data_IF_871760893251
#
_entry.id   IF_871760893251
#
_cell.length_a   1.000
_cell.length_b   1.000
_cell.length_c   1.000
_cell.angle_alpha   90.00
_cell.angle_beta   90.00
_cell.angle_gamma   90.00
#
_symmetry.space_group_name_H-M   'P 1'
#
loop_
_entity.id
_entity.type
_entity.pdbx_description
1 polymer ?
#
# COMPACT_ATOMS: atom_id res chain seq x y z
N UNK A 1 -4.27 16.80 -8.30
CA UNK A 1 -2.98 16.12 -8.39
C UNK A 1 -2.64 16.47 -6.87
N UNK A 2 -1.90 15.46 -6.32
CA UNK A 2 -1.34 15.29 -4.49
C UNK A 2 -0.25 15.85 -4.59
N UNK A 3 0.46 16.71 -4.05
CA UNK A 3 1.61 17.36 -3.84
C UNK A 3 2.75 16.67 -2.88
N UNK A 4 3.80 15.95 -2.90
CA UNK A 4 4.28 15.54 -1.64
C UNK A 4 5.51 15.96 -1.32
N UNK A 5 5.41 17.52 -1.67
CA UNK A 5 6.73 17.95 -1.64
C UNK A 5 6.48 18.36 -0.25
N UNK A 6 5.45 19.21 0.34
CA UNK A 6 5.64 19.20 2.01
C UNK A 6 4.26 18.88 2.41
N UNK A 7 4.44 18.41 4.00
CA UNK A 7 3.59 18.19 4.93
C UNK A 7 1.86 19.14 4.84
N UNK A 8 2.45 20.61 4.16
CA UNK A 8 1.12 21.43 4.17
C UNK A 8 0.49 21.41 2.28
N UNK A 9 1.68 21.52 1.69
CA UNK A 9 1.16 21.07 0.18
C UNK A 9 0.60 19.35 0.18
N UNK A 10 0.95 18.72 0.32
CA UNK A 10 0.29 17.28 0.56
C UNK A 10 -1.73 16.81 1.31
N UNK A 11 -1.44 17.66 2.64
CA UNK A 11 -2.57 18.28 3.12
C UNK A 11 -3.91 18.94 2.71
N UNK A 12 -3.37 20.24 2.00
CA UNK A 12 -4.17 21.12 1.89
C UNK A 12 -4.85 20.95 -0.01
N UNK A 13 -3.97 19.60 -0.56
CA UNK A 13 -4.60 19.12 -1.81
C UNK A 13 -5.45 18.24 -1.76
N UNK A 14 -5.18 17.20 -0.60
CA UNK A 14 -6.08 16.15 0.20
C UNK A 14 -7.36 16.94 0.19
N UNK A 15 -7.60 18.16 0.94
CA UNK A 15 -8.34 18.68 1.75
C UNK A 15 -9.21 19.53 0.29
N UNK A 16 -8.76 19.77 -0.62
CA UNK A 16 -9.20 20.39 -1.64
C UNK A 16 -10.26 19.17 -2.43
N UNK A 17 -9.91 17.86 -2.76
CA UNK A 17 -10.42 16.55 -3.15
C UNK A 17 -11.35 16.71 -2.29
N UNK A 18 -11.52 16.77 -1.08
CA UNK A 18 -12.78 16.08 -0.10
C UNK A 18 -13.82 17.17 0.34
N UNK A 19 -13.35 18.57 0.02
CA UNK A 19 -14.12 19.72 -0.17
C UNK A 19 -14.93 20.49 -1.41
N UNK A 20 -14.25 19.42 -2.41
CA UNK A 20 -14.47 20.02 -3.80
C UNK A 20 -16.04 19.19 -4.09
N UNK A 21 -17.19 19.65 -4.82
CA UNK A 21 -18.08 19.07 -5.02
C UNK A 21 -17.50 18.53 -6.67
N UNK A 22 -18.42 17.21 -7.24
CA UNK A 22 -18.21 16.43 -8.31
C UNK A 22 -19.61 16.25 -9.18
N UNK A 23 -19.62 17.16 -9.83
CA UNK A 23 -20.95 16.89 -11.09
C UNK A 23 -21.42 15.77 -11.14
N UNK A 24 -21.01 14.84 -11.69
CA UNK A 24 -20.77 13.15 -11.16
C UNK A 24 -21.72 12.13 -10.67
N UNK A 25 -21.12 12.77 -9.07
CA UNK A 25 -21.12 12.38 -7.92
C UNK A 25 -22.75 13.30 -7.48
N UNK A 26 -22.81 14.11 -7.57
CA UNK A 26 -24.05 14.88 -7.43
C UNK A 26 -25.14 14.32 -8.19
N UNK A 27 -25.11 13.85 -9.44
CA UNK A 27 -26.24 13.45 -10.13
C UNK A 27 -26.43 11.92 -9.71
N UNK A 28 -25.31 11.29 -8.83
CA UNK A 28 -25.95 10.23 -8.11
C UNK A 28 -26.99 10.41 -6.59
N UNK A 29 -26.54 11.85 -6.14
CA UNK A 29 -26.90 12.09 -5.05
C UNK A 29 -26.92 11.49 -3.82
N UNK A 30 -26.79 11.92 -2.19
CA UNK A 30 -26.00 11.64 -1.39
C UNK A 30 -27.40 11.06 -0.33
N UNK A 31 -28.79 10.91 -0.92
CA UNK A 31 -30.18 10.49 0.23
C UNK A 31 -30.80 10.29 -1.03
N UNK A 32 -31.30 9.18 -1.30
CA UNK A 32 -32.32 8.91 -2.14
C UNK A 32 -33.19 7.59 -1.11
N UNK A 33 -34.72 8.44 -0.98
CA UNK A 33 -35.70 7.56 -0.35
C UNK A 33 -35.61 8.15 1.30
N UNK A 34 -34.80 8.19 1.88
CA UNK A 34 -34.39 8.73 3.27
C UNK A 34 -33.20 7.66 3.36
N UNK A 35 -32.11 7.03 2.71
CA UNK A 35 -31.61 6.12 2.64
C UNK A 35 -29.71 6.72 1.72
N UNK A 36 -29.07 6.55 3.08
CA UNK A 36 -27.29 7.65 2.74
C UNK A 36 -27.06 6.69 1.36
N UNK A 37 -26.60 7.29 0.42
CA UNK A 37 -25.69 6.43 -1.34
C UNK A 37 -24.82 7.05 -0.64
N UNK A 38 -23.88 7.87 -0.11
CA UNK A 38 -22.26 8.18 0.01
C UNK A 38 -22.73 9.41 1.02
N UNK A 39 -21.53 9.96 1.25
CA UNK A 39 -21.02 10.28 2.53
C UNK A 39 -21.53 12.05 2.34
N UNK A 40 -20.55 12.29 1.24
CA UNK A 40 -21.16 13.49 0.05
C UNK A 40 -21.37 13.53 -1.02
N UNK A 41 -21.08 14.62 -2.11
CA UNK A 41 -20.86 14.42 -3.55
C UNK A 41 -19.49 15.16 -4.02
N UNK A 42 -18.23 15.11 -2.97
CA UNK A 42 -17.05 15.48 -3.51
C UNK A 42 -16.07 14.80 -4.25
N UNK A 43 -15.23 15.60 -4.80
CA UNK A 43 -14.05 14.71 -5.80
C UNK A 43 -13.73 13.36 -4.55
N UNK A 44 -13.31 13.37 -3.52
CA UNK A 44 -13.22 12.35 -2.53
C UNK A 44 -14.23 12.42 -1.39
N UNK A 45 -15.01 11.71 -0.67
CA UNK A 45 -15.98 11.57 0.46
C UNK A 45 -15.16 11.68 1.66
N UNK A 46 -13.61 11.24 1.44
CA UNK A 46 -13.25 11.20 2.70
C UNK A 46 -11.25 10.74 2.52
N UNK A 47 -10.46 11.06 3.24
CA UNK A 47 -8.81 11.15 2.94
C UNK A 47 -8.78 9.67 2.41
N UNK A 48 -9.19 8.44 3.31
CA UNK A 48 -8.86 7.08 2.60
C UNK A 48 -9.12 6.83 1.15
N UNK A 49 -10.20 7.74 0.76
CA UNK A 49 -11.03 7.56 -0.98
C UNK A 49 -9.56 7.70 -1.97
N UNK A 50 -8.62 8.27 -1.42
CA UNK A 50 -7.43 8.85 -2.53
C UNK A 50 -6.62 7.74 -2.62
N UNK A 51 -6.56 6.57 -3.57
CA UNK A 51 -5.35 5.88 -4.26
C UNK A 51 -4.25 6.45 -4.38
N UNK A 52 -3.34 6.05 -3.37
CA UNK A 52 -1.67 6.08 -3.81
C UNK A 52 -1.11 5.07 -3.74
N UNK A 53 -0.01 5.04 -4.10
CA UNK A 53 1.19 4.02 -3.98
C UNK A 53 2.07 4.18 -2.12
N UNK A 54 1.77 5.51 -1.77
CA UNK A 54 2.61 5.61 -0.40
C UNK A 54 1.45 6.78 -0.30
N UNK A 55 1.69 6.30 1.58
CA UNK A 55 0.49 7.40 2.07
C UNK A 55 1.20 7.52 3.51
N UNK A 56 1.59 8.94 4.12
CA UNK A 56 2.44 9.51 5.30
C UNK A 56 0.75 9.42 5.79
N UNK A 57 1.35 8.86 7.16
CA UNK A 57 0.02 8.44 8.16
C UNK A 57 0.43 8.96 9.43
N UNK A 58 -0.65 9.67 10.11
CA UNK A 58 -0.35 10.15 11.80
C UNK A 58 -0.71 9.50 12.49
N UNK A 59 -0.11 9.20 14.25
CA UNK A 59 -1.59 8.38 14.84
C UNK A 59 -2.89 9.27 15.21
N UNK A 60 -3.42 8.16 15.21
CA UNK A 60 -5.33 8.99 14.80
C UNK A 60 -5.86 8.91 16.70
N UNK A 61 -6.50 9.98 17.16
CA UNK A 61 -7.19 10.00 17.97
C UNK A 61 -8.53 9.95 17.77
N UNK A 62 -9.39 8.81 18.27
CA UNK A 62 -10.77 8.63 18.07
C UNK A 62 -11.17 8.60 16.41
N UNK A 63 -12.31 9.83 16.20
CA UNK A 63 -13.05 10.27 14.90
C UNK A 63 -11.97 11.26 14.01
N UNK A 64 -11.06 11.75 15.03
CA UNK A 64 -10.34 12.65 14.05
C UNK A 64 -9.96 12.26 12.50
N UNK A 65 -10.20 13.29 11.75
CA UNK A 65 -9.41 13.37 10.44
C UNK A 65 -8.22 13.10 10.44
N UNK A 66 -7.75 12.32 9.35
CA UNK A 66 -6.36 11.83 9.10
C UNK A 66 -5.82 12.97 8.55
N UNK A 67 -6.01 13.76 7.50
CA UNK A 67 -5.65 15.60 7.11
C UNK A 67 -5.53 16.73 8.50
N UNK A 68 -6.35 16.43 9.41
CA UNK A 68 -6.16 16.87 10.47
C UNK A 68 -4.71 16.69 11.85
N UNK A 69 -4.96 15.55 11.61
CA UNK A 69 -3.85 14.79 12.12
C UNK A 69 -2.70 14.94 11.86
N UNK A 70 -2.34 14.55 10.15
CA UNK A 70 -1.47 14.87 9.92
C UNK A 70 -0.69 16.65 9.97
N UNK A 71 -1.86 17.50 9.69
CA UNK A 71 -1.26 18.74 9.76
C UNK A 71 -0.92 19.31 11.99
N UNK A 72 -1.37 18.25 12.80
CA UNK A 72 -1.13 18.71 14.18
C UNK A 72 0.20 18.03 14.38
N UNK A 73 -0.24 17.03 14.37
CA UNK A 73 1.07 15.79 14.42
C UNK A 73 2.15 15.21 13.27
N UNK A 74 2.08 15.81 12.31
CA UNK A 74 3.24 15.62 11.16
C UNK A 74 3.07 14.26 11.04
N UNK A 75 4.11 13.15 10.51
CA UNK A 75 3.65 11.35 9.63
C UNK A 75 4.71 11.09 10.76
N UNK A 76 4.11 9.99 11.80
CA UNK A 76 4.38 9.08 12.47
C UNK A 76 4.84 7.86 11.58
N UNK A 77 4.43 7.06 10.70
CA UNK A 77 4.75 5.99 9.85
C UNK A 77 4.25 6.25 8.18
N UNK A 78 4.68 5.49 7.36
CA UNK A 78 4.42 5.65 6.07
C UNK A 78 3.87 4.31 5.76
N UNK A 79 2.52 4.19 5.10
CA UNK A 79 1.76 2.82 4.56
C UNK A 79 2.35 2.66 2.85
N UNK A 80 2.96 1.77 2.52
CA UNK A 80 3.20 1.10 1.74
C UNK A 80 2.20 0.55 0.55
N UNK A 81 1.50 0.73 -0.18
CA UNK A 81 0.21 0.15 -0.90
C UNK A 81 0.56 -0.71 -2.13
N UNK A 82 1.77 -0.96 -2.69
CA UNK A 82 1.66 -1.52 -3.97
C UNK A 82 1.65 -2.90 -3.98
N UNK A 83 2.24 -3.25 -2.45
CA UNK A 83 1.86 -4.69 -2.93
C UNK A 83 1.18 -5.64 -3.14
N UNK A 84 1.12 -6.29 -4.37
CA UNK A 84 -0.03 -7.47 -4.64
C UNK A 84 0.35 -8.77 -3.70
N UNK A 85 -0.93 -9.40 -3.24
CA UNK A 85 -0.44 -10.78 -2.42
C UNK A 85 0.05 -11.60 -2.99
N UNK A 86 1.25 -12.27 -2.61
CA UNK A 86 2.29 -13.15 -3.26
C UNK A 86 0.98 -13.94 -2.97
N UNK A 87 0.95 -15.15 -4.33
CA UNK A 87 -0.06 -16.06 -3.67
C UNK A 87 0.72 -17.26 -3.90
N UNK A 88 1.89 -17.01 -3.90
CA UNK A 88 2.78 -18.77 -3.56
C UNK A 88 3.31 -18.74 -2.18
N UNK A 89 3.30 -17.55 -1.06
CA UNK A 89 3.50 -17.51 0.82
C UNK A 89 1.98 -17.96 1.20
N UNK A 90 1.79 -18.24 2.34
CA UNK A 90 0.77 -18.74 2.97
C UNK A 90 0.29 -17.33 3.86
N UNK A 91 0.91 -16.76 3.95
CA UNK A 91 0.58 -15.25 4.64
C UNK A 91 0.73 -13.84 3.48
N UNK A 92 0.78 -14.43 2.49
CA UNK A 92 0.57 -13.53 1.30
C UNK A 92 1.68 -12.74 1.14
N UNK A 93 2.45 -13.10 1.84
CA UNK A 93 4.08 -12.07 1.89
C UNK A 93 5.10 -13.08 2.50
N UNK A 94 6.55 -12.88 2.67
CA UNK A 94 7.29 -13.57 2.98
C UNK A 94 8.49 -12.71 3.76
N UNK A 95 9.36 -13.51 4.45
CA UNK A 95 10.68 -12.42 5.14
C UNK A 95 11.59 -11.47 4.03
N UNK A 96 12.08 -12.63 2.55
CA UNK A 96 12.84 -12.00 2.13
C UNK A 96 12.24 -10.61 1.19
N UNK A 97 10.76 -10.71 1.21
CA UNK A 97 10.17 -9.43 0.43
C UNK A 97 10.08 -8.27 1.72
N UNK A 98 9.85 -8.48 2.83
CA UNK A 98 10.10 -7.71 4.26
C UNK A 98 11.31 -6.83 3.85
N UNK A 99 12.40 -7.53 3.88
CA UNK A 99 13.75 -7.40 4.28
C UNK A 99 14.21 -6.61 3.19
N UNK A 100 14.04 -6.84 2.16
CA UNK A 100 13.69 -5.52 0.69
C UNK A 100 13.56 -4.20 0.61
N UNK A 101 11.92 -4.79 1.41
CA UNK A 101 11.16 -3.69 1.23
C UNK A 101 11.81 -2.42 2.72
N UNK A 102 12.38 -3.03 3.59
CA UNK A 102 12.73 -2.17 4.70
C UNK A 102 13.92 -1.61 4.53
N UNK A 103 14.89 -2.71 4.06
CA UNK A 103 15.95 -1.98 3.11
C UNK A 103 15.56 -0.93 1.97
N UNK A 104 15.15 -0.81 1.06
CA UNK A 104 14.63 -0.14 0.01
C UNK A 104 14.08 1.06 0.92
N UNK A 105 13.44 1.45 1.45
CA UNK A 105 12.53 2.26 2.19
C UNK A 105 13.73 3.01 2.88
N UNK A 106 14.49 2.72 3.48
CA UNK A 106 16.10 2.82 4.84
C UNK A 106 16.61 3.92 3.54
N UNK A 107 17.10 3.17 2.54
CA UNK A 107 17.87 3.24 1.30
C UNK A 107 16.81 5.11 1.03
N UNK A 108 15.74 4.94 0.81
CA UNK A 108 14.36 6.08 0.00
C UNK A 108 15.31 7.05 0.97
N UNK A 109 15.01 6.61 2.61
CA UNK A 109 14.89 8.19 3.45
C UNK A 109 16.51 8.60 3.63
N UNK A 110 17.79 7.84 3.16
CA UNK A 110 18.85 8.82 2.81
C UNK A 110 19.50 9.26 1.06
N UNK A 111 18.50 8.77 0.25
CA UNK A 111 18.78 8.69 -0.96
C UNK A 111 18.13 10.38 -1.22
N UNK A 112 19.30 11.51 -1.56
CA UNK A 112 18.94 12.86 -2.60
C UNK A 112 17.27 12.31 -3.28
N UNK A 113 16.70 13.16 -2.41
CA UNK A 113 15.14 13.82 -3.15
C UNK A 113 14.40 14.94 -3.44
N UNK A 114 14.93 15.63 -4.70
CA UNK A 114 14.49 16.53 -4.74
C UNK A 114 12.81 16.94 -5.28
N UNK A 115 12.75 17.91 -4.82
CA UNK A 115 11.21 18.28 -5.01
C UNK A 115 10.89 17.69 -6.60
N UNK A 116 9.76 16.94 -6.37
CA UNK A 116 9.04 16.24 -8.00
C UNK A 116 8.65 17.78 -8.59
N UNK A 117 9.17 17.72 -9.86
CA UNK A 117 8.53 18.70 -10.90
C UNK A 117 7.77 18.39 -11.52
N UNK A 118 6.65 19.00 -12.17
CA UNK A 118 5.65 19.18 -12.86
C UNK A 118 5.29 17.62 -13.94
N UNK A 119 6.62 17.91 -14.47
CA UNK A 119 6.75 16.93 -15.45
C UNK A 119 6.96 15.61 -15.60
N UNK A 120 8.40 15.47 -13.99
CA UNK A 120 8.51 14.53 -13.52
C UNK A 120 7.27 13.53 -12.84
N UNK A 121 6.39 14.62 -12.53
CA UNK A 121 5.06 13.94 -11.94
C UNK A 121 4.21 13.35 -12.63
N UNK A 122 4.39 13.52 -14.23
CA UNK A 122 3.68 12.76 -15.31
C UNK A 122 4.61 11.55 -15.50
N UNK A 123 5.48 11.46 -15.88
CA UNK A 123 7.12 10.51 -16.07
C UNK A 123 6.84 9.72 -14.79
N UNK A 124 6.59 10.04 -13.67
CA UNK A 124 6.45 8.65 -12.22
C UNK A 124 5.05 7.79 -12.63
N UNK A 125 4.09 8.37 -12.71
CA UNK A 125 2.79 7.87 -13.67
C UNK A 125 2.92 7.00 -14.51
N UNK A 126 3.83 7.73 -15.45
CA UNK A 126 3.60 6.82 -16.75
C UNK A 126 4.74 5.72 -16.78
N UNK A 127 5.75 5.75 -15.63
CA UNK A 127 6.54 4.71 -15.22
C UNK A 127 6.11 3.73 -14.94
N UNK A 128 5.08 3.63 -13.72
CA UNK A 128 4.63 3.19 -12.69
C UNK A 128 3.63 2.15 -13.49
N UNK A 129 2.40 2.77 -14.14
CA UNK A 129 1.44 1.86 -14.84
C UNK A 129 2.20 1.04 -16.06
N UNK A 130 3.47 1.49 -16.90
CA UNK A 130 4.67 0.78 -17.85
C UNK A 130 5.01 -0.26 -16.90
N UNK A 131 5.79 -0.61 -15.81
CA UNK A 131 5.85 -1.04 -15.44
C UNK A 131 5.29 -2.14 -15.04
N UNK A 132 3.81 -1.87 -14.72
CA UNK A 132 2.94 -2.59 -14.09
C UNK A 132 2.43 -3.62 -15.07
N UNK A 133 2.13 -3.07 -16.48
CA UNK A 133 1.69 -3.48 -17.77
C UNK A 133 2.61 -4.63 -18.42
N UNK A 134 3.86 -4.05 -18.53
CA UNK A 134 4.93 -4.33 -19.25
C UNK A 134 5.84 -4.22 -18.79
N UNK A 135 6.50 -4.53 -17.34
CA UNK A 135 7.76 -4.62 -16.65
C UNK A 135 8.67 -5.93 -17.27
N UNK A 136 7.56 -6.79 -17.16
CA UNK A 136 8.83 -8.26 -18.37
C UNK A 136 9.12 -7.90 -19.03
N UNK A 137 8.77 -7.12 -20.07
CA UNK A 137 9.44 -6.64 -21.80
C UNK A 137 10.87 -5.96 -21.45
N UNK A 138 11.75 -7.00 -21.98
CA UNK A 138 13.19 -6.36 -21.89
C UNK A 138 13.25 -5.30 -22.88
N UNK A 139 12.43 -4.83 -23.57
CA UNK A 139 12.40 -3.28 -24.40
C UNK A 139 11.41 -2.43 -23.87
N UNK A 140 10.98 -2.57 -22.85
CA UNK A 140 10.27 -1.85 -21.71
C UNK A 140 11.45 -0.31 -21.48
N UNK A 141 10.77 0.80 -22.07
CA UNK A 141 11.59 1.97 -21.58
C UNK A 141 10.92 2.59 -20.73
N UNK A 142 11.57 3.38 -19.88
CA UNK A 142 10.82 4.53 -18.64
C UNK A 142 11.64 5.81 -18.79
N UNK A 143 10.83 7.12 -18.48
CA UNK A 143 11.35 8.20 -18.27
C UNK A 143 12.26 8.55 -17.12
N UNK A 144 13.09 9.34 -17.18
CA UNK A 144 14.18 9.52 -16.31
C UNK A 144 14.55 10.59 -16.05
N UNK A 145 14.18 11.78 -16.09
CA UNK A 145 14.44 13.65 -15.98
C UNK A 145 14.48 13.96 -17.42
N UNK A 146 13.74 13.74 -18.17
CA UNK A 146 13.01 13.51 -19.76
C UNK A 146 13.88 12.84 -20.85
N UNK A 147 14.60 11.64 -20.21
CA UNK A 147 15.07 11.04 -20.95
C UNK A 147 15.30 9.55 -20.80
N UNK A 148 14.69 8.89 -21.62
CA UNK A 148 14.52 7.22 -21.97
C UNK A 148 15.80 6.47 -21.40
N UNK A 149 15.08 5.46 -20.24
CA UNK A 149 15.84 4.57 -20.04
C UNK A 149 15.25 3.16 -19.79
N UNK A 150 15.99 1.83 -20.20
CA UNK A 150 15.47 1.15 -19.89
C UNK A 150 15.09 0.73 -18.42
N UNK A 151 14.26 0.14 -18.35
CA UNK A 151 13.58 -0.49 -16.99
C UNK A 151 14.40 -1.21 -16.35
N UNK A 152 15.09 -2.38 -16.91
CA UNK A 152 16.17 -3.41 -16.66
C UNK A 152 17.54 -2.35 -15.96
N UNK A 153 17.72 -1.75 -16.50
CA UNK A 153 18.91 -1.43 -16.90
C UNK A 153 18.92 -0.24 -15.88
N UNK A 154 17.59 0.55 -15.51
CA UNK A 154 17.75 1.45 -14.32
C UNK A 154 17.34 0.85 -13.02
N UNK A 155 16.44 -0.54 -13.22
CA UNK A 155 16.19 -1.26 -11.78
C UNK A 155 17.59 -1.82 -11.28
N UNK A 156 18.36 -2.35 -12.20
CA UNK A 156 19.62 -2.66 -12.02
C UNK A 156 20.85 -1.72 -11.34
N UNK A 157 21.03 -0.39 -11.21
CA UNK A 157 21.52 0.65 -10.93
C UNK A 157 20.89 0.79 -9.85
N UNK A 158 19.41 0.67 -9.50
CA UNK A 158 19.07 1.03 -8.32
C UNK A 158 19.44 -0.33 -7.29
N UNK A 159 19.65 -1.37 -7.37
CA UNK A 159 20.15 -2.69 -7.40
C UNK A 159 21.77 -2.77 -6.84
N UNK A 160 22.65 -1.81 -7.57
CA UNK A 160 23.79 -2.25 -7.45
C UNK A 160 24.19 -0.30 -6.62
N UNK A 161 22.86 0.53 -6.34
CA UNK A 161 23.35 1.32 -5.37
C UNK A 161 22.60 1.19 -4.27
N UNK A 162 22.25 0.17 -3.99
CA UNK A 162 21.67 -0.22 -2.42
C UNK A 162 22.68 -1.64 -1.74
N UNK A 163 23.97 -1.73 -2.66
CA UNK A 163 24.35 -2.93 -2.49
C UNK A 163 25.39 -2.73 -0.42
N UNK A 164 26.17 -1.82 -1.07
CA UNK A 164 26.73 -1.07 0.47
C UNK A 164 26.15 -0.82 1.35
N UNK A 165 24.57 -0.11 0.99
CA UNK A 165 23.54 -0.12 1.97
C UNK A 165 23.44 -1.17 2.94
N UNK A 166 22.68 -2.15 1.81
CA UNK A 166 22.37 -3.59 2.54
C UNK A 166 23.64 -4.63 3.14
N UNK A 167 24.66 -4.23 2.82
CA UNK A 167 25.76 -4.63 3.32
C UNK A 167 25.84 -4.39 5.09
N UNK A 168 25.64 -3.15 5.22
CA UNK A 168 25.34 -2.48 6.55
C UNK A 168 24.62 -2.97 7.48
N UNK A 169 23.28 -3.07 6.67
CA UNK A 169 22.62 -3.50 7.60
C UNK A 169 22.33 -4.97 8.45
N UNK A 170 22.92 -5.73 7.33
CA UNK A 170 23.59 -6.66 7.56
C UNK A 170 24.36 -7.02 9.28
N UNK A 171 25.56 -6.07 9.23
CA UNK A 171 26.42 -5.54 10.61
C UNK A 171 25.43 -5.33 11.53
N UNK A 172 24.52 -5.11 11.71
CA UNK A 172 23.52 -4.59 12.93
C UNK A 172 23.00 -5.99 13.67
N UNK A 173 22.25 -6.94 12.39
CA UNK A 173 21.77 -7.81 12.61
C UNK A 173 22.14 -8.99 12.58
N UNK A 174 23.55 -9.08 12.49
CA UNK A 174 24.60 -10.01 12.33
C UNK A 174 23.86 -11.49 11.27
N UNK A 175 23.04 -11.36 10.28
CA UNK A 175 22.40 -11.93 9.28
C UNK A 175 22.86 -11.47 8.36
N UNK A 176 22.66 -12.50 7.13
CA UNK A 176 22.75 -12.04 5.82
C UNK A 176 21.40 -11.62 5.07
N UNK A 177 20.22 -11.34 5.62
CA UNK A 177 18.96 -11.65 5.37
C UNK A 177 18.75 -10.67 4.40
N UNK A 178 19.61 -9.08 4.70
CA UNK A 178 19.22 -7.60 3.72
C UNK A 178 19.85 -8.18 2.46
N UNK A 179 21.48 -8.46 2.66
CA UNK A 179 21.85 -8.55 1.09
C UNK A 179 21.19 -10.08 0.07
N UNK A 180 20.76 -11.10 0.85
CA UNK A 180 19.89 -12.18 0.16
C UNK A 180 19.02 -11.60 -0.62
N UNK A 181 17.93 -10.57 0.11
CA UNK A 181 16.75 -9.93 -0.11
C UNK A 181 17.39 -9.02 -1.38
N UNK A 182 18.10 -8.72 -1.38
CA UNK A 182 18.90 -7.96 -2.31
C UNK A 182 19.46 -8.75 -3.85
N UNK A 183 19.65 -9.29 -3.38
CA UNK A 183 20.08 -10.24 -4.36
C UNK A 183 19.39 -11.07 -5.00
N UNK A 184 18.15 -11.40 -4.34
CA UNK A 184 16.77 -12.08 -4.90
C UNK A 184 16.26 -11.04 -6.00
N UNK A 185 16.39 -9.74 -5.55
CA UNK A 185 15.58 -8.59 -6.63
C UNK A 185 16.64 -8.39 -7.87
N UNK A 186 17.74 -8.73 -7.43
CA UNK A 186 18.68 -7.81 -8.67
C UNK A 186 18.86 -9.74 -9.33
N UNK A 187 18.91 -10.68 -9.01
CA UNK A 187 18.35 -11.62 -9.73
C UNK A 187 17.15 -11.98 -10.73
N UNK A 188 15.57 -11.64 -10.00
CA UNK A 188 14.80 -11.10 -11.08
C UNK A 188 14.63 -10.00 -12.16
N UNK A 189 15.19 -8.93 -11.84
CA UNK A 189 15.80 -7.89 -12.22
C UNK A 189 16.69 -7.96 -13.92
N UNK A 190 17.85 -9.33 -13.56
CA UNK A 190 18.14 -9.79 -14.74
C UNK A 190 17.50 -10.57 -15.76
N UNK A 191 16.59 -11.36 -14.85
CA UNK A 191 15.82 -12.89 -15.48
C UNK A 191 14.24 -12.25 -15.34
N UNK A 192 13.27 -11.72 -15.97
CA UNK A 192 12.35 -11.46 -15.48
C UNK A 192 11.49 -12.56 -15.36
N UNK A 193 12.02 -13.96 -16.12
CA UNK A 193 10.98 -15.32 -15.27
C UNK A 193 11.32 -15.47 -14.04
N UNK A 194 11.66 -14.74 -13.08
CA UNK A 194 12.29 -14.87 -11.73
C UNK A 194 10.60 -14.28 -10.94
N UNK A 195 10.91 -13.11 -11.47
CA UNK A 195 9.41 -12.62 -11.40
C UNK A 195 8.25 -13.23 -10.84
N UNK A 196 7.23 -13.00 -9.47
CA UNK A 196 6.27 -13.72 -9.06
C UNK A 196 5.31 -14.19 -9.82
N UNK A 197 5.06 -12.41 -11.22
CA UNK A 197 3.84 -12.68 -12.23
C UNK A 197 4.73 -13.86 -13.21
N UNK A 198 5.84 -13.77 -13.50
CA UNK A 198 5.81 -14.74 -14.63
C UNK A 198 5.95 -16.43 -14.29
N UNK A 199 6.37 -16.40 -12.56
CA UNK A 199 6.49 -17.85 -11.95
C UNK A 199 5.18 -18.20 -12.12
N UNK A 200 4.04 -17.63 -12.10
CA UNK A 200 2.86 -18.02 -11.58
C UNK A 200 1.93 -18.06 -13.49
N UNK A 201 2.74 -17.02 -14.03
CA UNK A 201 2.09 -17.64 -15.69
C UNK A 201 2.70 -19.23 -16.26
N UNK A 202 3.81 -19.98 -16.01
CA UNK A 202 4.54 -20.60 -15.99
C UNK A 202 3.82 -21.56 -15.41
N UNK A 203 3.62 -21.61 -14.19
CA UNK A 203 2.73 -22.73 -13.53
C UNK A 203 1.46 -22.86 -14.04
N UNK A 204 0.87 -21.66 -14.16
CA UNK A 204 -0.70 -21.86 -14.72
C UNK A 204 -0.32 -23.01 -16.22
N UNK A 205 0.73 -22.61 -17.19
CA UNK A 205 0.94 -23.08 -18.55
C UNK A 205 0.93 -24.38 -18.33
N UNK A 206 2.22 -25.03 -17.03
CA UNK A 206 2.50 -26.16 -16.74
C UNK A 206 1.56 -27.18 -16.40
N UNK A 207 0.45 -26.58 -15.88
CA UNK A 207 -0.77 -27.43 -15.03
C UNK A 207 -2.01 -27.56 -15.63
N UNK A 208 -1.69 -26.69 -17.03
CA UNK A 208 -3.36 -26.67 -18.46
C UNK A 208 -4.17 -25.75 -17.46
N UNK A 209 -3.69 -24.73 -16.36
CA UNK A 209 -5.05 -24.33 -15.94
C UNK A 209 -4.74 -22.84 -16.18
N UNK A 210 -6.48 -22.69 -16.14
CA UNK A 210 -6.79 -20.99 -16.02
C UNK A 210 -6.76 -20.16 -14.82
N UNK A 211 -6.59 -19.03 -14.51
CA UNK A 211 -6.46 -18.12 -13.73
C UNK A 211 -7.01 -18.65 -12.34
N UNK A 212 -8.72 -19.15 -12.34
CA UNK A 212 -9.57 -19.35 -11.49
C UNK A 212 -8.95 -20.68 -10.93
N UNK A 213 -8.87 -22.02 -11.95
CA UNK A 213 -8.25 -23.22 -11.06
C UNK A 213 -6.70 -22.99 -10.73
N UNK A 214 -6.12 -22.08 -10.87
CA UNK A 214 -5.10 -22.17 -10.33
C UNK A 214 -4.50 -21.16 -8.83
N UNK A 215 -5.86 -20.08 -8.93
CA UNK A 215 -5.82 -19.26 -7.43
C UNK A 215 -6.71 -20.51 -6.42
N UNK A 216 -7.46 -20.73 -6.90
CA UNK A 216 -8.62 -21.99 -6.29
C UNK A 216 -7.66 -23.17 -5.50
N UNK A 217 -6.63 -23.63 -6.51
CA UNK A 217 -5.40 -24.44 -6.02
C UNK A 217 -4.75 -24.17 -4.68
N UNK A 218 -4.04 -22.74 -5.09
CA UNK A 218 -3.28 -22.79 -4.06
C UNK A 218 -3.95 -22.20 -2.97
N UNK A 219 -5.72 -21.12 -3.30
CA UNK A 219 -5.90 -21.11 -1.73
C UNK A 219 -6.23 -22.35 -0.71
N UNK A 220 -6.65 -23.50 -1.40
CA UNK A 220 -6.62 -24.66 -0.54
C UNK A 220 -5.25 -25.46 -0.29
N UNK A 221 -4.43 -24.78 -1.07
CA UNK A 221 -2.86 -24.94 -0.14
C UNK A 221 -2.82 -24.69 1.30
N UNK A 222 -3.32 -23.36 1.18
CA UNK A 222 -2.74 -22.05 2.24
C UNK A 222 -3.68 -22.48 3.20
N UNK A 223 -5.24 -23.10 2.83
CA UNK A 223 -5.84 -23.31 3.78
C UNK A 223 -5.36 -24.68 4.91
N UNK A 224 -4.83 -25.80 4.22
CA UNK A 224 -4.64 -27.01 4.45
C UNK A 224 -3.01 -27.00 5.50
N UNK A 225 -2.54 -25.42 4.56
CA UNK A 225 -1.13 -25.37 5.21
C UNK A 225 -1.61 -24.90 6.85
N UNK A 226 -2.99 -23.63 7.02
CA UNK A 226 -3.57 -22.91 8.36
C UNK A 226 -3.71 -23.96 9.26
N UNK A 227 -4.41 -24.83 8.48
CA UNK A 227 -5.41 -26.55 9.25
C UNK A 227 -4.71 -27.31 10.08
N UNK A 228 -2.95 -27.63 9.88
CA UNK A 228 -2.38 -28.31 10.59
C UNK A 228 -1.39 -27.74 11.52
N UNK A 229 -1.27 -26.72 11.19
CA UNK A 229 -0.51 -25.39 12.41
C UNK A 229 -1.68 -25.39 13.73
N UNK A 230 -0.51 -26.36 14.69
CA UNK A 230 -1.34 -26.28 16.40
C UNK A 230 -1.45 -24.56 17.03
N UNK A 231 -1.69 -24.01 17.06
CA UNK A 231 -1.79 -22.59 17.86
C UNK A 231 -1.68 -23.31 19.76
N UNK A 232 -0.84 -22.55 20.32
CA UNK A 232 -0.54 -22.47 21.75
C UNK A 232 -1.97 -22.30 22.42
N UNK A 233 -2.44 -23.03 23.50
CA UNK A 233 -3.40 -22.70 24.21
C UNK A 233 -3.51 -20.96 24.43
N UNK A 234 -2.62 -20.84 24.88
CA UNK A 234 -2.17 -19.38 24.80
C UNK A 234 -2.51 -18.29 23.88
N UNK A 235 -1.83 -18.23 23.26
CA UNK A 235 -2.61 -17.76 22.18
C UNK A 235 -3.86 -18.08 21.31
N UNK A 236 -4.75 -19.03 21.70
CA UNK A 236 -6.23 -19.54 21.54
C UNK A 236 -6.50 -18.88 22.71
N UNK A 237 -6.61 -18.65 23.88
CA UNK A 237 -7.44 -17.59 24.41
C UNK A 237 -6.99 -16.23 24.54
N UNK A 238 -6.14 -15.49 23.68
CA UNK A 238 -5.61 -14.71 23.63
C UNK A 238 -6.74 -14.28 22.05
N UNK A 239 -6.95 -15.02 20.77
CA UNK A 239 -7.76 -14.59 20.49
C UNK A 239 -9.32 -14.60 20.87
N UNK A 240 -9.41 -15.36 21.82
CA UNK A 240 -11.01 -15.72 22.45
C UNK A 240 -11.70 -14.24 23.14
N UNK A 241 -10.33 -13.39 23.91
CA UNK A 241 -10.38 -12.43 24.42
C UNK A 241 -10.59 -11.35 24.16
N UNK A 242 -9.59 -11.45 22.52
CA UNK A 242 -10.19 -10.61 21.93
C UNK A 242 -11.62 -10.30 21.09
N UNK A 243 -12.32 -11.41 20.71
CA UNK A 243 -13.62 -11.60 20.41
C UNK A 243 -14.31 -10.34 21.42
N UNK A 244 -14.28 -11.24 22.41
CA UNK A 244 -14.88 -10.99 23.56
C UNK A 244 -14.71 -9.14 23.75
N UNK A 245 -13.45 -8.68 24.04
CA UNK A 245 -13.15 -7.48 24.23
C UNK A 245 -13.60 -6.72 23.42
N UNK A 246 -13.61 -6.89 21.75
CA UNK A 246 -13.89 -6.37 20.99
C UNK A 246 -15.83 -5.69 20.67
N UNK A 247 -16.34 -6.95 21.00
CA UNK A 247 -17.72 -6.46 21.09
C UNK A 247 -18.28 -5.70 22.22
N UNK A 248 -18.04 -5.70 23.54
CA UNK A 248 -17.91 -4.97 24.70
C UNK A 248 -17.45 -3.27 24.22
N UNK A 249 -16.70 -3.34 23.46
CA UNK A 249 -15.82 -2.28 22.74
C UNK A 249 -17.06 -1.07 21.49
N UNK A 250 -17.49 -1.89 20.95
CA UNK A 250 -18.76 -2.19 20.18
C UNK A 250 -19.68 -1.77 21.12
N UNK A 251 -20.57 -2.58 21.78
CA UNK A 251 -21.56 -2.00 22.54
C UNK A 251 -21.50 -0.75 23.22
N UNK A 252 -19.86 -0.39 23.77
CA UNK A 252 -20.01 1.09 24.53
C UNK A 252 -19.82 2.31 24.10
N UNK A 253 -19.40 2.26 22.75
CA UNK A 253 -19.95 3.09 21.88
C UNK A 253 -21.14 3.16 20.97
N UNK A 254 -22.14 2.10 20.88
CA UNK A 254 -22.99 2.00 20.71
C UNK A 254 -24.13 2.99 21.58
N UNK A 255 -23.82 2.23 23.04
CA UNK A 255 -24.49 2.87 24.44
C UNK A 255 -23.98 4.45 24.08
N UNK A 256 -22.86 4.91 24.40
CA UNK A 256 -22.43 6.28 24.44
C UNK A 256 -22.63 7.27 23.39
N UNK A 257 -23.88 6.71 22.17
CA UNK A 257 -23.70 7.71 21.90
C UNK A 257 -25.05 8.56 21.62
N UNK A 258 -24.98 9.92 21.73
CA UNK A 258 -26.20 10.65 22.26
C UNK A 258 -26.25 11.54 20.78
N UNK A 259 -25.62 11.39 19.73
CA UNK A 259 -26.35 12.47 18.57
C UNK A 259 -26.93 11.60 17.48
N UNK A 260 -27.73 12.25 16.63
CA UNK A 260 -27.93 11.43 15.12
C UNK A 260 -26.65 11.16 14.62
N UNK A 261 -26.92 10.32 13.39
CA UNK A 261 -25.62 9.71 12.55
C UNK A 261 -25.45 10.99 11.51
N UNK A 262 -26.70 11.74 11.00
CA UNK A 262 -26.02 13.04 10.25
C UNK A 262 -25.43 13.75 11.07
N UNK A 263 -25.69 14.18 12.57
CA UNK A 263 -25.25 15.31 13.01
C UNK A 263 -23.74 14.94 13.44
N UNK A 264 -23.62 13.72 13.58
CA UNK A 264 -22.32 13.12 13.50
C UNK A 264 -21.38 13.37 12.43
N UNK A 265 -21.79 13.26 10.89
CA UNK A 265 -21.14 13.66 9.61
C UNK A 265 -21.28 14.83 9.63
N UNK A 266 -21.83 15.53 10.34
CA UNK A 266 -22.18 17.28 10.32
C UNK A 266 -20.70 17.80 10.36
N UNK A 267 -20.54 17.06 12.10
CA UNK A 267 -19.46 17.40 12.69
C UNK A 267 -17.92 16.71 12.30
N UNK A 268 -17.86 15.38 11.64
CA UNK A 268 -17.02 14.87 11.26
C UNK A 268 -16.43 15.97 10.05
N UNK A 269 -16.99 16.26 9.12
CA UNK A 269 -16.58 17.12 7.96
C UNK A 269 -16.39 18.42 8.43
N UNK A 270 -16.93 19.43 9.76
CA UNK A 270 -16.56 20.23 10.13
C UNK A 270 -15.14 20.51 10.67
N UNK A 271 -14.68 18.92 11.00
CA UNK A 271 -13.49 18.90 11.36
C UNK A 271 -12.43 19.91 10.86
N UNK A 272 -11.05 20.66 11.12
CA UNK A 272 -10.12 22.01 10.60
C UNK A 272 -9.40 20.73 9.81
#
# INVERSE_FOLDING_TARGET
>A
HVDYSSLETYVSTLKYGIETPHSVYEAIGVKKDGQWQQLNANILQIENEYYSAVRPKPLLNGNQKPTSALRERGTQYIELRLLDVNAFDPLGINETQLYFLEGFILFCLLHESPPIQRDEYKALKYNQNLAARSGRDPDTYLWRQGQKIKLRDWAYELCQAMEGFFELLDTVDASNNYTQALKTQTEAVLDANLTPSARMLACMKESGEGFYEFALRMSQKHQRYFQVQALSDLHRQQLVDQVQYSLEKQQAIETADKMSFEQFLDNYFKQP
#
